data_IF_005734098909
#
_entry.id   IF_005734098909
#
_cell.length_a   1.000
_cell.length_b   1.000
_cell.length_c   1.000
_cell.angle_alpha   90.00
_cell.angle_beta   90.00
_cell.angle_gamma   90.00
#
_symmetry.space_group_name_H-M   'P 1'
#
loop_
_entity.id
_entity.type
_entity.pdbx_description
1 polymer ?
#
# COMPACT_ATOMS: atom_id res chain seq x y z
N UNK A 1 10.05 -4.78 -21.80
CA UNK A 1 11.22 -3.83 -20.95
C UNK A 1 12.10 -5.38 -20.86
N UNK A 2 13.45 -5.10 -21.33
CA UNK A 2 14.60 -6.10 -20.58
C UNK A 2 15.30 -5.37 -19.45
N UNK A 3 15.39 -6.22 -18.25
CA UNK A 3 16.08 -5.50 -17.29
C UNK A 3 17.55 -6.33 -17.20
N UNK A 4 18.87 -5.21 -17.26
CA UNK A 4 20.12 -6.27 -17.03
C UNK A 4 20.20 -6.67 -16.01
N UNK A 5 20.47 -7.58 -15.35
CA UNK A 5 21.05 -8.15 -14.11
C UNK A 5 22.64 -7.96 -13.79
N UNK A 6 22.81 -6.95 -12.88
CA UNK A 6 23.98 -6.94 -12.21
C UNK A 6 24.44 -7.43 -11.28
N UNK A 7 25.70 -8.02 -10.69
CA UNK A 7 26.13 -8.64 -9.67
C UNK A 7 25.44 -8.54 -8.26
N UNK A 8 25.06 -7.32 -8.08
CA UNK A 8 24.66 -6.91 -6.73
C UNK A 8 22.43 -7.75 -6.49
N UNK A 9 22.23 -7.63 -7.79
CA UNK A 9 20.40 -8.01 -7.86
C UNK A 9 21.04 -9.61 -7.74
N UNK A 10 22.15 -10.16 -8.24
CA UNK A 10 22.47 -11.46 -8.36
C UNK A 10 22.68 -12.55 -6.79
N UNK A 11 23.59 -11.18 -5.89
CA UNK A 11 23.27 -11.52 -4.56
C UNK A 11 22.33 -11.31 -3.81
N UNK A 12 21.27 -10.55 -4.01
CA UNK A 12 20.24 -9.87 -3.31
C UNK A 12 19.05 -11.61 -3.84
N UNK A 13 19.14 -11.80 -4.64
CA UNK A 13 18.11 -12.79 -5.07
C UNK A 13 18.66 -14.27 -4.30
N UNK A 14 20.02 -14.74 -4.56
CA UNK A 14 20.61 -15.42 -3.70
C UNK A 14 20.37 -15.51 -1.69
N UNK A 15 20.44 -14.66 -1.51
CA UNK A 15 20.11 -14.22 -0.25
C UNK A 15 18.30 -14.36 0.73
N UNK A 16 17.47 -13.61 -1.02
CA UNK A 16 16.36 -14.05 -0.77
C UNK A 16 15.80 -14.93 -0.66
N UNK A 17 16.73 -16.51 -1.89
CA UNK A 17 16.46 -17.74 -1.72
C UNK A 17 16.74 -18.85 -0.71
N UNK A 18 17.82 -17.92 0.21
CA UNK A 18 17.69 -18.55 1.48
C UNK A 18 17.02 -18.72 2.56
N UNK A 19 16.32 -17.45 2.46
CA UNK A 19 15.34 -16.87 3.52
C UNK A 19 13.71 -17.78 3.25
N UNK A 20 13.79 -18.11 1.84
CA UNK A 20 12.35 -18.03 1.51
C UNK A 20 11.95 -19.67 1.41
N UNK A 21 10.63 -19.93 1.93
CA UNK A 21 10.46 -21.28 2.27
C UNK A 21 10.83 -22.57 1.00
N UNK A 22 11.09 -23.81 1.11
CA UNK A 22 11.52 -24.69 0.10
C UNK A 22 10.36 -24.71 -1.48
N UNK A 23 9.38 -24.17 -0.87
CA UNK A 23 8.43 -24.58 -2.04
C UNK A 23 8.76 -23.36 -2.97
N UNK A 24 8.64 -22.37 -2.44
CA UNK A 24 9.04 -20.85 -3.49
C UNK A 24 10.19 -21.07 -3.95
N UNK A 25 11.50 -21.80 -3.37
CA UNK A 25 13.17 -21.49 -3.66
C UNK A 25 13.08 -22.12 -5.35
N UNK A 26 12.09 -22.80 -6.14
CA UNK A 26 12.27 -23.29 -7.45
C UNK A 26 11.68 -22.15 -8.45
N UNK A 27 10.61 -20.97 -8.02
CA UNK A 27 10.08 -19.90 -8.25
C UNK A 27 11.17 -18.45 -8.67
N UNK A 28 11.86 -18.53 -7.55
CA UNK A 28 12.92 -17.52 -7.35
C UNK A 28 14.42 -18.17 -8.26
N UNK A 29 14.12 -18.28 -9.32
CA UNK A 29 15.77 -18.22 -10.06
C UNK A 29 15.29 -17.26 -11.44
N UNK A 30 16.89 -16.66 -12.04
CA UNK A 30 16.87 -15.70 -13.32
C UNK A 30 16.47 -16.33 -14.36
N UNK A 31 16.14 -17.62 -14.21
CA UNK A 31 15.39 -17.90 -15.69
C UNK A 31 14.16 -17.63 -15.61
N UNK A 32 13.46 -17.58 -14.21
CA UNK A 32 12.09 -17.04 -14.78
C UNK A 32 12.10 -15.63 -15.05
N UNK A 33 11.30 -15.31 -16.38
CA UNK A 33 11.47 -13.77 -16.31
C UNK A 33 9.83 -12.95 -15.50
N UNK A 34 9.95 -14.26 -14.86
CA UNK A 34 8.06 -13.60 -13.86
C UNK A 34 8.43 -13.52 -12.86
N UNK A 35 10.27 -13.45 -11.99
CA UNK A 35 10.87 -13.34 -10.69
C UNK A 35 9.84 -12.72 -10.20
N UNK A 36 9.96 -11.16 -10.70
CA UNK A 36 9.33 -9.93 -9.79
C UNK A 36 7.91 -9.92 -9.29
N UNK A 37 7.20 -10.57 -10.27
CA UNK A 37 5.69 -11.16 -9.56
C UNK A 37 6.06 -11.93 -8.99
N UNK A 38 6.41 -13.33 -8.90
CA UNK A 38 6.48 -14.23 -7.71
C UNK A 38 6.87 -13.47 -6.50
N UNK A 39 8.11 -12.96 -6.56
CA UNK A 39 9.01 -12.07 -5.31
C UNK A 39 8.01 -11.04 -4.81
N UNK A 40 6.77 -10.13 -5.41
CA UNK A 40 5.80 -9.62 -4.69
C UNK A 40 4.76 -10.46 -4.14
N UNK A 41 4.35 -11.53 -4.89
CA UNK A 41 4.06 -12.16 -4.02
C UNK A 41 3.99 -12.44 -2.58
N UNK A 42 5.48 -12.80 -2.70
CA UNK A 42 6.35 -13.16 -1.74
C UNK A 42 6.04 -11.82 -0.28
N UNK A 43 6.59 -10.95 -1.00
CA UNK A 43 6.61 -9.69 -0.44
C UNK A 43 4.92 -9.62 0.47
N UNK A 44 4.18 -9.52 0.16
CA UNK A 44 2.47 -8.96 0.38
C UNK A 44 2.31 -10.55 1.84
N UNK A 45 2.34 -11.89 1.49
CA UNK A 45 2.45 -12.63 2.12
C UNK A 45 3.23 -13.01 3.37
N UNK A 46 4.63 -12.78 3.72
CA UNK A 46 5.63 -13.00 4.23
C UNK A 46 5.35 -11.93 5.31
N UNK A 47 5.56 -11.92 6.92
CA UNK A 47 5.96 -10.88 7.63
C UNK A 47 7.58 -10.50 7.73
N UNK A 48 8.58 -11.60 7.59
CA UNK A 48 9.69 -11.37 7.93
C UNK A 48 10.44 -9.93 7.39
N UNK A 49 10.70 -8.85 8.21
CA UNK A 49 11.00 -7.49 7.65
C UNK A 49 12.27 -7.57 6.87
N UNK A 50 13.40 -8.14 7.39
CA UNK A 50 14.73 -8.57 6.52
C UNK A 50 14.19 -8.85 4.71
N UNK A 51 13.26 -10.17 5.12
CA UNK A 51 13.30 -10.82 3.59
C UNK A 51 12.05 -9.04 2.51
N UNK A 52 11.33 -8.85 3.25
CA UNK A 52 10.77 -7.42 2.65
C UNK A 52 12.06 -6.68 2.55
N UNK A 53 12.81 -5.98 3.23
CA UNK A 53 13.99 -5.33 2.75
C UNK A 53 14.62 -5.62 1.78
N UNK A 54 15.34 -6.77 1.82
CA UNK A 54 16.08 -7.36 0.45
C UNK A 54 14.97 -7.35 -0.83
N UNK A 55 14.01 -7.88 -0.69
CA UNK A 55 12.95 -7.55 -1.96
C UNK A 55 12.74 -6.36 -2.45
N UNK A 56 12.79 -5.46 -1.33
CA UNK A 56 12.72 -3.67 -1.61
C UNK A 56 13.74 -3.30 -2.38
N UNK A 57 15.12 -3.62 -1.68
CA UNK A 57 16.62 -3.33 -2.26
C UNK A 57 16.46 -3.80 -4.09
N UNK A 58 16.15 -5.24 -3.92
CA UNK A 58 16.41 -5.54 -5.58
C UNK A 58 15.42 -4.75 -6.52
N UNK A 59 14.11 -4.38 -5.91
CA UNK A 59 12.85 -3.90 -6.73
C UNK A 59 13.95 -2.43 -6.85
N UNK A 60 14.13 -2.06 -6.11
CA UNK A 60 15.23 -0.17 -6.27
C UNK A 60 15.80 -0.28 -7.76
N UNK A 61 16.82 -1.52 -7.40
CA UNK A 61 17.95 -1.68 -8.16
C UNK A 61 17.36 -2.06 -9.62
N UNK A 62 16.20 -2.82 -9.96
CA UNK A 62 15.75 -2.93 -10.70
C UNK A 62 15.17 -1.62 -11.46
N UNK A 63 14.82 -0.73 -10.66
CA UNK A 63 14.19 0.89 -11.31
C UNK A 63 12.49 1.28 -11.04
N UNK A 64 12.41 2.27 -10.38
CA UNK A 64 11.46 3.30 -10.28
C UNK A 64 10.13 2.54 -10.28
N UNK A 65 9.91 1.92 -11.62
CA UNK A 65 8.82 1.37 -11.98
C UNK A 65 8.60 0.41 -11.17
N UNK A 66 8.92 -0.27 -10.98
CA UNK A 66 9.52 -1.93 -10.20
C UNK A 66 8.99 -1.42 -8.64
N UNK A 67 9.68 -0.26 -8.00
CA UNK A 67 9.29 -0.15 -6.49
C UNK A 67 7.71 0.42 -6.66
N UNK A 68 7.39 1.29 -7.78
CA UNK A 68 5.91 1.13 -7.50
C UNK A 68 4.92 0.52 -7.26
N UNK A 69 5.27 -0.97 -8.60
CA UNK A 69 4.58 -2.06 -8.18
C UNK A 69 4.15 -2.95 -7.15
N UNK A 70 5.53 -2.80 -6.33
CA UNK A 70 5.85 -3.79 -5.25
C UNK A 70 4.82 -3.06 -4.08
N UNK A 71 4.46 -1.70 -4.15
CA UNK A 71 3.98 -0.57 -3.22
C UNK A 71 2.01 -1.43 -3.58
N UNK A 72 1.57 -1.56 -3.00
CA UNK A 72 0.23 -2.05 -3.13
C UNK A 72 -0.59 -0.67 -3.69
N UNK A 73 -1.30 -0.70 -4.38
CA UNK A 73 -2.02 0.57 -5.05
C UNK A 73 -3.32 1.11 -3.78
N UNK A 74 -3.07 0.13 -2.49
CA UNK A 74 -4.34 0.19 -1.70
C UNK A 74 -3.70 -0.61 -0.90
N UNK A 75 -2.57 0.13 0.19
CA UNK A 75 -2.67 -0.02 1.61
C UNK A 75 -3.30 1.13 1.92
N UNK A 76 -4.66 2.08 1.47
CA UNK A 76 -5.80 2.27 1.85
C UNK A 76 -6.64 1.00 2.89
N UNK A 77 -5.29 0.43 3.12
CA UNK A 77 -5.58 -0.61 4.89
C UNK A 77 -4.71 0.32 5.60
N UNK A 78 -4.72 1.80 5.85
CA UNK A 78 -5.09 2.52 7.10
C UNK A 78 -6.32 1.69 6.97
N UNK A 79 -6.92 0.81 8.18
CA UNK A 79 -7.84 1.22 8.68
C UNK A 79 -7.95 3.23 9.11
N UNK A 80 -8.89 3.34 8.28
CA UNK A 80 -9.43 4.62 8.68
C UNK A 80 -9.80 4.73 10.29
N UNK A 81 -8.84 4.77 10.76
CA UNK A 81 -8.78 4.80 12.36
C UNK A 81 -10.07 5.91 12.39
N UNK A 82 -11.28 5.59 12.45
CA UNK A 82 -12.12 6.81 12.38
C UNK A 82 -12.06 7.45 13.37
N UNK A 83 -10.67 7.39 14.16
CA UNK A 83 -10.33 8.39 15.54
C UNK A 83 -10.28 9.37 14.59
N UNK A 84 -10.73 10.56 15.28
CA UNK A 84 -10.64 11.73 15.50
C UNK A 84 -9.82 12.43 16.81
N UNK A 85 -8.94 13.25 16.64
CA UNK A 85 -8.81 14.00 17.48
C UNK A 85 -9.17 15.53 17.76
N UNK A 86 -9.53 15.73 19.10
CA UNK A 86 -10.26 16.73 19.39
C UNK A 86 -9.86 17.77 20.62
N UNK A 87 -9.60 18.32 20.61
CA UNK A 87 -9.09 19.35 21.72
C UNK A 87 -9.87 19.99 22.23
N UNK A 88 -10.23 19.59 23.41
CA UNK A 88 -11.17 20.35 24.81
C UNK A 88 -10.14 21.00 25.59
N UNK A 89 -10.33 21.99 25.93
CA UNK A 89 -9.38 22.75 26.99
C UNK A 89 -8.36 22.65 27.21
N UNK A 90 -7.10 22.70 26.33
CA UNK A 90 -6.04 21.82 26.71
C UNK A 90 -5.50 20.24 26.99
N UNK A 91 -6.47 19.19 26.71
CA UNK A 91 -6.85 18.07 26.40
C UNK A 91 -6.93 17.42 25.17
N UNK A 92 -6.11 16.72 24.93
CA UNK A 92 -6.47 15.35 23.59
C UNK A 92 -6.92 14.58 23.69
N UNK A 93 -8.32 14.28 23.27
CA UNK A 93 -8.97 13.19 23.35
C UNK A 93 -9.23 12.55 21.60
N UNK A 94 -9.11 10.95 21.82
CA UNK A 94 -9.22 10.56 20.67
C UNK A 94 -10.77 9.68 20.69
N UNK A 95 -11.49 10.18 19.17
CA UNK A 95 -12.76 9.68 19.35
C UNK A 95 -13.02 9.29 18.06
N UNK A 96 -13.90 7.83 18.18
CA UNK A 96 -14.04 7.14 16.92
C UNK A 96 -15.30 8.12 16.64
N UNK A 97 -14.77 8.10 15.16
CA UNK A 97 -15.45 9.12 14.18
C UNK A 97 -17.37 7.47 14.24
N UNK A 98 -18.19 8.29 14.33
CA UNK A 98 -19.18 7.41 13.57
C UNK A 98 -19.62 7.47 12.60
N UNK A 99 -19.94 6.31 11.61
CA UNK A 99 -20.21 6.49 9.86
C UNK A 99 -21.09 7.38 9.66
N UNK A 100 -20.87 8.08 8.67
CA UNK A 100 -21.74 8.82 8.24
C UNK A 100 -22.68 8.67 7.74
N UNK A 101 -23.78 8.70 8.40
CA UNK A 101 -25.04 8.77 7.22
C UNK A 101 -25.15 9.56 5.99
N UNK A 102 -25.17 8.53 4.81
CA UNK A 102 -25.34 9.36 3.42
C UNK A 102 -26.74 9.94 3.48
N UNK A 103 -27.16 10.95 4.52
CA UNK A 103 -28.51 12.05 4.38
C UNK A 103 -27.66 13.15 3.62
N UNK A 104 -28.01 13.01 2.56
CA UNK A 104 -28.26 13.58 0.97
C UNK A 104 -28.22 15.03 1.72
N UNK A 105 -27.71 16.67 1.89
CA UNK A 105 -27.71 17.14 2.11
C UNK A 105 -28.57 18.22 1.71
N UNK A 106 -29.50 18.54 1.89
CA UNK A 106 -30.80 19.10 1.57
C UNK A 106 -30.74 20.47 1.17
N UNK A 107 -29.93 20.82 0.01
CA UNK A 107 -29.75 22.18 -0.26
C UNK A 107 -30.98 22.99 0.58
N UNK A 108 -30.52 24.07 1.28
CA UNK A 108 -32.03 24.93 2.25
C UNK A 108 -32.18 26.10 1.39
N UNK A 109 -33.68 25.79 1.01
CA UNK A 109 -34.52 26.35 0.27
C UNK A 109 -35.02 27.66 1.40
N UNK A 110 -34.49 29.01 0.21
CA UNK A 110 -34.76 30.36 0.99
C UNK A 110 -36.32 30.98 0.16
N UNK A 111 -37.28 31.50 0.71
CA UNK A 111 -38.18 32.21 0.49
C UNK A 111 -37.79 33.55 0.19
N UNK A 112 -37.64 33.97 -1.18
CA UNK A 112 -37.61 35.61 -1.42
C UNK A 112 -39.41 36.42 -1.85
N UNK A 113 -39.99 36.93 -1.66
CA UNK A 113 -41.49 37.73 -2.00
C UNK A 113 -42.21 36.49 -2.23
N UNK A 114 -42.61 35.95 -2.01
CA UNK A 114 -43.14 34.26 -1.89
C UNK A 114 -42.97 33.52 -2.99
N UNK A 115 -41.60 33.91 -3.63
CA UNK A 115 -41.17 32.35 -4.37
C UNK A 115 -40.03 31.68 -3.72
N UNK A 116 -39.97 30.43 -4.30
CA UNK A 116 -38.69 29.18 -3.86
C UNK A 116 -37.98 29.54 -4.44
N UNK A 117 -36.45 29.78 -4.02
CA UNK A 117 -35.03 30.57 -4.85
C UNK A 117 -34.50 29.17 -3.74
N UNK A 118 -34.14 28.02 -5.16
CA UNK A 118 -32.99 27.58 -4.76
C UNK A 118 -31.32 27.49 -5.34
N UNK A 119 -30.41 27.26 -4.67
CA UNK A 119 -29.37 27.37 -5.23
C UNK A 119 -28.51 26.74 -5.72
#
# INVERSE_FOLDING_TARGET
MKINFDRAMIELIREIRKKVSPEAKPKIKFANPEIFDELKVIYNKESDVILKALIKELFTRAGDKWLEKLEPASSTATEKSDHQTKVYRGQTMLVEKRPKDTSTKKKRTRVYRGQVVEF
#
